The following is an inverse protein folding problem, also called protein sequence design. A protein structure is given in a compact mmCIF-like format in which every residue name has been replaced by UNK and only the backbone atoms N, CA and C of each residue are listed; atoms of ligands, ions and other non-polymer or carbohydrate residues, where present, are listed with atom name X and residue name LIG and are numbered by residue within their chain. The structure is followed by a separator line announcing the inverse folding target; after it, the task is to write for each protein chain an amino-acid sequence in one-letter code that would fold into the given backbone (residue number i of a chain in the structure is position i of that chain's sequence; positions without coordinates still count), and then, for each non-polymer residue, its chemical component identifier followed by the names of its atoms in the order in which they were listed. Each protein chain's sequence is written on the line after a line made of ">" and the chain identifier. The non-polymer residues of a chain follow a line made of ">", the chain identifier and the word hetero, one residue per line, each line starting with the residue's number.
data_IF_589585085913
#
_entry.id   IF_589585085913
#
_cell.length_a   1.000
_cell.length_b   1.000
_cell.length_c   1.000
_cell.angle_alpha   90.00
_cell.angle_beta   90.00
_cell.angle_gamma   90.00
#
_symmetry.space_group_name_H-M   'P 1'
#
loop_
_entity.id
_entity.type
_entity.pdbx_description
1 polymer ?
#
# COMPACT_ATOMS: atom_id res chain seq x y z
N UNK A 1 24.15 -9.89 -0.43
CA UNK A 1 22.89 -9.88 -0.77
C UNK A 1 22.25 -8.38 0.19
N UNK A 2 20.84 -8.34 0.25
CA UNK A 2 20.56 -6.92 1.28
C UNK A 2 19.45 -8.19 1.70
N UNK A 3 19.29 -9.33 1.68
CA UNK A 3 18.49 -10.56 2.37
C UNK A 3 16.72 -9.79 2.03
N UNK A 4 16.56 -9.08 0.94
CA UNK A 4 15.65 -8.98 0.40
C UNK A 4 14.55 -10.16 -0.22
N UNK A 5 15.27 -10.94 -1.00
CA UNK A 5 14.22 -11.90 -1.56
C UNK A 5 13.88 -13.00 -0.57
N UNK A 6 14.88 -12.94 0.49
CA UNK A 6 14.14 -13.81 2.12
C UNK A 6 12.84 -13.50 2.45
N UNK A 7 12.59 -12.02 2.40
CA UNK A 7 11.66 -11.13 2.60
C UNK A 7 10.40 -11.21 2.48
N UNK A 8 10.53 -11.49 0.71
CA UNK A 8 9.82 -10.93 -0.16
C UNK A 8 9.07 -12.98 -0.11
N UNK A 9 9.65 -13.67 -0.17
CA UNK A 9 9.70 -15.10 -0.19
C UNK A 9 8.69 -14.90 1.42
N UNK A 10 9.10 -14.51 2.53
CA UNK A 10 8.43 -14.68 4.05
C UNK A 10 6.91 -14.42 3.77
N UNK A 11 7.04 -12.82 3.35
CA UNK A 11 5.48 -11.89 2.68
C UNK A 11 4.82 -12.93 1.95
N UNK A 12 5.04 -13.16 0.44
CA UNK A 12 4.37 -14.26 0.27
C UNK A 12 3.79 -15.45 0.66
N UNK A 13 4.38 -16.28 0.89
CA UNK A 13 4.13 -17.53 1.94
C UNK A 13 3.67 -17.10 2.92
N UNK A 14 3.06 -15.95 4.01
CA UNK A 14 2.36 -15.42 4.83
C UNK A 14 0.72 -15.07 4.36
N UNK A 15 0.94 -14.75 2.92
CA UNK A 15 0.18 -14.73 2.36
C UNK A 15 -1.16 -16.11 2.06
N UNK A 16 -0.26 -16.56 1.51
CA UNK A 16 -0.70 -17.86 0.78
C UNK A 16 -0.24 -19.00 2.08
N UNK A 17 -0.41 -18.87 3.70
CA UNK A 17 -0.95 -19.31 4.68
C UNK A 17 -2.24 -18.88 5.05
N UNK A 18 -2.40 -17.51 4.87
CA UNK A 18 -3.62 -16.55 5.49
C UNK A 18 -4.69 -15.94 4.13
N UNK A 19 -4.77 -16.42 2.94
CA UNK A 19 -4.73 -15.86 1.95
C UNK A 19 -6.63 -14.79 1.90
N UNK A 20 -7.09 -14.95 3.10
CA UNK A 20 -8.08 -14.22 3.59
C UNK A 20 -7.72 -12.76 4.10
N UNK A 21 -7.27 -13.20 4.99
CA UNK A 21 -7.26 -12.00 5.68
C UNK A 21 -5.77 -11.47 6.24
N UNK A 22 -4.67 -12.20 5.79
CA UNK A 22 -3.39 -12.43 5.83
C UNK A 22 -2.88 -12.50 7.28
N UNK A 23 -1.70 -12.45 8.06
CA UNK A 23 -1.59 -12.35 9.27
C UNK A 23 -2.02 -11.34 10.51
N UNK A 24 -2.79 -10.46 9.99
CA UNK A 24 -2.73 -9.32 10.70
C UNK A 24 -2.10 -7.94 10.24
N UNK A 25 -2.48 -6.78 10.46
CA UNK A 25 -1.85 -6.00 9.20
C UNK A 25 -0.44 -5.06 10.84
N UNK A 26 0.53 -4.65 10.07
CA UNK A 26 1.83 -4.18 11.51
C UNK A 26 2.23 -5.45 11.91
N UNK A 27 1.81 -6.55 11.31
CA UNK A 27 2.32 -8.26 12.29
C UNK A 27 4.06 -8.82 11.97
N UNK A 28 4.67 -8.02 10.34
CA UNK A 28 5.08 -8.50 9.93
C UNK A 28 6.44 -9.19 10.76
N UNK A 29 6.73 -7.76 11.31
CA UNK A 29 7.95 -8.34 12.48
C UNK A 29 8.24 -9.33 13.35
N UNK A 30 6.57 -9.50 13.70
CA UNK A 30 6.38 -10.40 14.97
C UNK A 30 6.38 -12.02 14.44
N UNK A 31 6.15 -12.20 13.21
CA UNK A 31 6.04 -13.38 12.59
C UNK A 31 6.80 -14.04 11.35
N UNK A 32 7.26 -12.88 10.64
CA UNK A 32 7.81 -13.24 9.25
C UNK A 32 9.15 -14.52 8.87
N UNK A 33 9.57 -14.25 10.66
CA UNK A 33 10.53 -15.68 10.76
C UNK A 33 9.99 -17.18 10.68
N UNK A 34 8.78 -17.18 11.24
CA UNK A 34 8.29 -18.58 10.50
C UNK A 34 8.07 -18.78 9.20
N UNK A 35 8.81 -18.14 8.07
CA UNK A 35 7.97 -18.22 6.38
C UNK A 35 9.39 -17.91 5.69
N UNK A 36 10.38 -17.64 6.68
CA UNK A 36 11.70 -17.40 6.23
C UNK A 36 11.82 -18.74 5.45
N UNK A 37 12.57 -18.52 4.49
CA UNK A 37 13.70 -19.65 3.39
C UNK A 37 14.09 -20.33 4.55
N UNK A 38 14.27 -21.80 4.67
CA UNK A 38 14.90 -23.06 5.05
C UNK A 38 16.48 -22.14 5.51
N UNK A 39 16.82 -22.12 3.94
CA UNK A 39 18.49 -21.54 3.70
C UNK A 39 18.23 -19.88 3.36
N UNK A 40 17.62 -19.44 4.59
CA UNK A 40 17.76 -17.80 4.67
C UNK A 40 18.97 -17.60 5.05
N UNK A 41 19.36 -16.17 4.68
CA UNK A 41 20.89 -15.89 5.28
C UNK A 41 20.62 -14.84 6.45
N UNK A 42 18.80 -14.31 6.30
CA UNK A 42 18.86 -13.28 7.42
C UNK A 42 18.73 -13.68 8.91
N UNK A 43 20.00 -12.53 9.44
CA UNK A 43 19.82 -13.02 10.83
C UNK A 43 18.77 -13.41 11.88
N UNK A 44 18.53 -14.45 12.83
CA UNK A 44 18.24 -15.02 13.55
C UNK A 44 17.54 -14.06 14.98
N UNK A 45 18.41 -13.37 14.81
CA UNK A 45 18.07 -11.96 16.31
C UNK A 45 17.48 -10.85 16.17
N UNK A 46 17.10 -10.15 14.07
CA UNK A 46 16.96 -9.55 13.44
C UNK A 46 15.33 -9.69 13.01
N UNK A 47 14.50 -9.27 13.31
CA UNK A 47 13.11 -9.27 12.55
C UNK A 47 13.17 -8.53 11.72
N UNK A 48 12.86 -9.12 10.36
CA UNK A 48 12.29 -8.24 8.90
C UNK A 48 11.46 -6.81 9.17
N UNK A 49 11.56 -5.79 8.97
CA UNK A 49 10.04 -4.99 9.81
C UNK A 49 9.49 -4.73 8.65
N UNK A 50 9.35 -5.21 7.79
CA UNK A 50 8.48 -5.11 6.82
C UNK A 50 8.94 -5.79 5.52
N UNK A 51 8.19 -5.83 4.37
CA UNK A 51 8.06 -6.45 3.12
C UNK A 51 8.80 -5.36 2.11
N UNK A 52 8.81 -4.24 2.66
CA UNK A 52 9.30 -2.89 1.62
C UNK A 52 8.36 -2.85 0.15
N UNK A 53 7.53 -4.01 -0.11
CA UNK A 53 6.74 -3.22 -1.47
C UNK A 53 5.61 -3.54 -0.91
N UNK A 54 4.72 -2.65 -1.48
CA UNK A 54 3.27 -2.70 -1.41
C UNK A 54 2.09 -3.25 -1.77
N UNK A 55 2.26 -4.42 -2.44
CA UNK A 55 1.57 -5.55 -2.76
C UNK A 55 1.56 -6.42 -1.94
N UNK A 56 3.23 -7.10 -1.84
CA UNK A 56 3.63 -8.19 -0.46
C UNK A 56 2.95 -7.63 0.95
N UNK A 57 3.12 -6.57 1.35
CA UNK A 57 3.16 -6.30 2.50
C UNK A 57 1.35 -5.91 2.63
N UNK A 58 0.56 -5.55 1.84
CA UNK A 58 -1.01 -5.89 1.91
C UNK A 58 -1.28 -7.41 1.87
N UNK A 59 0.00 -8.22 0.95
CA UNK A 59 -0.59 -9.58 0.63
C UNK A 59 -1.06 -10.31 1.95
N UNK A 60 0.71 -9.96 2.54
CA UNK A 60 1.56 -10.96 4.13
C UNK A 60 -0.13 -10.23 5.09
N UNK A 61 -0.20 -8.48 5.18
CA UNK A 61 -1.11 -8.18 6.41
C UNK A 61 -2.48 -8.36 6.34
N UNK A 62 -3.07 -8.33 5.25
CA UNK A 62 -4.17 -7.96 4.78
C UNK A 62 -5.02 -9.31 3.76
N UNK A 63 -4.08 -10.30 3.44
CA UNK A 63 -4.69 -10.89 2.36
C UNK A 63 -5.03 -10.27 1.34
N UNK A 64 -6.01 -11.61 0.47
CA UNK A 64 -7.19 -10.94 -0.58
C UNK A 64 -7.79 -9.97 -0.39
N UNK A 65 -8.31 -9.35 0.87
CA UNK A 65 -9.19 -8.88 1.35
C UNK A 65 -8.42 -7.19 1.19
N UNK A 66 -7.57 -6.96 1.67
CA UNK A 66 -6.35 -6.01 1.70
C UNK A 66 -6.26 -5.42 0.17
N UNK A 67 -5.97 -6.59 -0.86
CA UNK A 67 -5.48 -6.17 -2.37
C UNK A 67 -6.54 -5.58 -3.00
N UNK A 68 -8.08 -6.48 -2.72
CA UNK A 68 -9.11 -6.08 -3.48
C UNK A 68 -9.50 -4.56 -2.78
N UNK A 69 -9.33 -4.49 -1.53
CA UNK A 69 -9.67 -2.91 -1.34
C UNK A 69 -8.92 -1.75 -1.56
N UNK A 70 -7.50 -2.53 -1.57
CA UNK A 70 -6.62 -1.63 -2.52
C UNK A 70 -7.03 -0.96 -3.87
N UNK A 71 -7.00 -1.98 -5.01
CA UNK A 71 -7.48 -2.17 -6.43
C UNK A 71 -9.01 -1.16 -6.27
N UNK A 72 -10.05 -1.64 -5.39
CA UNK A 72 -11.00 -0.51 -5.43
C UNK A 72 -10.95 1.08 -5.28
N UNK A 73 -9.63 1.29 -4.54
CA UNK A 73 -9.34 2.39 -3.97
C UNK A 73 -8.94 2.74 -5.32
N UNK A 74 -8.27 2.21 -6.20
CA UNK A 74 -7.17 2.98 -7.58
C UNK A 74 -8.51 2.90 -8.31
N UNK A 75 -9.46 1.81 -8.68
CA UNK A 75 -10.48 2.27 -9.33
C UNK A 75 -11.94 3.60 -9.27
N UNK A 76 -11.81 3.42 -7.66
CA UNK A 76 -12.60 5.01 -7.62
C UNK A 76 -11.85 5.88 -7.78
N UNK A 77 -10.58 6.02 -7.62
CA UNK A 77 -9.86 7.70 -8.18
C UNK A 77 -9.75 7.77 -9.35
N UNK A 78 -9.84 6.57 -10.53
CA UNK A 78 -9.45 6.59 -11.75
C UNK A 78 -10.91 7.22 -12.24
N UNK A 79 -11.77 6.48 -11.59
CA UNK A 79 -13.41 6.62 -11.99
C UNK A 79 -13.35 8.54 -11.57
N UNK A 80 -12.98 9.26 -10.90
CA UNK A 80 -13.40 10.20 -10.54
C UNK A 80 -12.50 11.28 -10.95
N UNK A 81 -11.32 10.37 -11.52
CA UNK A 81 -10.37 11.50 -12.55
C UNK A 81 -10.96 11.34 -13.53
N UNK A 82 -11.47 10.54 -14.37
CA UNK A 82 -12.45 10.43 -15.68
C UNK A 82 -13.57 11.15 -15.59
N UNK A 83 -14.24 11.66 -14.46
CA UNK A 83 -15.38 12.39 -14.27
C UNK A 83 -15.50 13.96 -14.69
N UNK A 84 -14.36 14.26 -13.80
CA UNK A 84 -13.57 15.12 -13.07
C UNK A 84 -13.04 16.26 -14.81
N UNK A 85 -13.65 17.65 -14.58
CA UNK A 85 -13.23 18.64 -15.80
C UNK A 85 -11.79 18.71 -15.91
N UNK A 86 -11.59 19.18 -16.68
CA UNK A 86 -9.97 20.13 -17.21
C UNK A 86 -9.23 20.95 -16.10
N UNK A 87 -10.08 21.64 -15.74
CA UNK A 87 -10.09 22.45 -14.68
C UNK A 87 -9.74 21.94 -12.96
N UNK A 88 -10.67 20.89 -12.85
CA UNK A 88 -10.40 20.07 -11.74
C UNK A 88 -9.26 19.19 -11.42
N UNK A 89 -9.08 18.41 -12.78
CA UNK A 89 -7.65 17.81 -12.99
C UNK A 89 -6.50 18.19 -13.35
N UNK A 90 -6.52 19.79 -13.44
CA UNK A 90 -5.33 20.48 -13.22
C UNK A 90 -4.81 20.85 -11.42
N UNK A 91 -5.99 21.63 -10.91
CA UNK A 91 -6.18 21.48 -9.54
C UNK A 91 -5.56 20.42 -8.31
N UNK A 92 -6.20 19.09 -9.36
CA UNK A 92 -5.98 17.58 -8.50
C UNK A 92 -4.80 17.29 -8.38
N UNK A 93 -4.06 17.31 -9.62
CA UNK A 93 -2.51 17.07 -9.80
C UNK A 93 -1.25 17.24 -8.66
N UNK A 94 -1.23 18.63 -8.09
CA UNK A 94 -0.30 18.07 -7.19
C UNK A 94 -0.76 17.32 -5.64
N UNK A 95 -2.25 17.42 -5.38
CA UNK A 95 -2.01 16.55 -4.24
C UNK A 95 -2.55 15.31 -4.57
N UNK A 96 -2.63 14.39 -5.96
CA UNK A 96 -2.99 13.33 -6.48
C UNK A 96 -1.45 12.87 -6.56
N UNK A 97 -0.64 13.79 -6.99
CA UNK A 97 0.49 12.92 -7.42
C UNK A 97 1.40 11.97 -6.21
N UNK A 98 1.73 12.78 -5.07
CA UNK A 98 1.81 12.00 -4.24
C UNK A 98 1.63 10.71 -3.49
N UNK A 99 -0.12 10.47 -4.02
CA UNK A 99 -0.53 9.16 -3.78
C UNK A 99 -0.07 8.24 -4.83
N UNK A 100 -0.12 8.65 -6.04
CA UNK A 100 0.25 7.92 -7.33
C UNK A 100 1.69 6.92 -6.87
N UNK A 101 2.73 8.04 -6.46
CA UNK A 101 3.82 7.60 -6.42
C UNK A 101 4.38 7.32 -5.08
N UNK A 102 3.51 7.26 -3.83
CA UNK A 102 3.32 6.52 -2.87
C UNK A 102 2.58 5.20 -3.18
N UNK A 103 1.75 4.77 -3.66
CA UNK A 103 0.95 4.03 -3.67
C UNK A 103 0.92 3.28 -4.70
N UNK A 104 1.74 3.44 -5.71
CA UNK A 104 1.86 2.85 -7.12
C UNK A 104 2.01 1.45 -6.67
N UNK A 105 1.59 0.47 -7.41
CA UNK A 105 1.47 -0.94 -6.80
C UNK A 105 2.85 -1.57 -6.57
N UNK A 106 4.03 -1.49 -7.46
CA UNK A 106 5.04 -2.20 -7.50
C UNK A 106 5.85 -1.17 -7.11
N UNK A 107 5.84 -0.06 -6.31
CA UNK A 107 6.36 0.62 -5.49
C UNK A 107 7.64 -0.14 -4.49
N UNK A 108 8.64 0.13 -4.19
CA UNK A 108 9.30 -0.23 -2.97
C UNK A 108 9.48 1.21 -1.83
N UNK A 109 8.46 0.97 -0.55
CA UNK A 109 9.27 2.42 0.01
C UNK A 109 8.96 1.74 1.49
N UNK A 110 8.40 2.59 2.58
CA UNK A 110 8.54 1.73 3.93
C UNK A 110 7.31 1.76 4.35
N UNK A 111 6.44 1.06 5.06
CA UNK A 111 6.13 0.08 5.46
C UNK A 111 4.67 1.02 5.14
N UNK A 112 3.58 -0.17 4.55
CA UNK A 112 2.47 0.30 4.63
C UNK A 112 1.04 0.71 5.42
N UNK A 113 1.47 0.16 6.59
CA UNK A 113 0.25 0.12 8.18
C UNK A 113 0.88 1.23 9.17
N UNK A 114 2.14 1.90 9.19
CA UNK A 114 2.59 2.99 9.86
C UNK A 114 1.42 4.13 10.01
N UNK A 115 1.07 4.41 11.04
CA UNK A 115 0.31 5.72 11.75
C UNK A 115 0.56 6.88 10.86
N UNK A 116 1.98 7.53 10.45
CA UNK A 116 2.44 8.33 9.99
C UNK A 116 2.18 8.22 8.60
N UNK A 117 2.12 7.01 7.58
CA UNK A 117 1.53 6.96 5.91
C UNK A 117 0.73 7.18 6.58
N UNK A 118 -0.50 6.52 7.42
CA UNK A 118 -1.71 6.27 7.06
C UNK A 118 -2.31 7.82 7.19
N UNK A 119 -2.04 8.33 7.75
CA UNK A 119 -2.72 9.97 8.33
C UNK A 119 -2.23 10.51 6.88
N UNK A 120 -0.88 10.69 6.15
CA UNK A 120 -1.08 11.68 5.17
C UNK A 120 -1.59 11.36 3.94
N UNK A 121 -1.85 9.69 3.92
CA UNK A 121 -2.20 9.14 2.73
C UNK A 121 -4.25 9.25 2.87
N UNK A 122 -4.66 9.38 4.54
CA UNK A 122 -6.32 9.83 4.30
C UNK A 122 -5.89 11.25 4.10
N UNK A 123 -5.11 12.36 4.42
CA UNK A 123 -5.10 13.48 3.82
C UNK A 123 -5.22 13.70 2.55
N UNK A 124 -4.37 13.57 2.02
CA UNK A 124 -3.91 13.33 0.49
C UNK A 124 -5.09 12.76 -0.14
N UNK A 125 -5.73 11.93 0.69
CA UNK A 125 -6.74 11.10 -0.31
C UNK A 125 -7.92 12.50 -0.61
N UNK A 126 -8.09 13.01 0.90
CA UNK A 126 -9.48 13.77 1.44
C UNK A 126 -9.27 15.19 0.09
N UNK A 127 -7.90 15.69 0.14
CA UNK A 127 -7.78 16.52 -0.46
C UNK A 127 -7.82 16.48 -2.21
N UNK A 128 -7.51 15.11 -2.56
CA UNK A 128 -7.67 14.89 -4.20
C UNK A 128 -9.44 14.75 -4.08
N UNK A 129 -9.99 14.11 -3.27
CA UNK A 129 -11.26 14.04 -3.65
C UNK A 129 -12.51 15.51 -3.97
N UNK A 130 -11.61 16.23 -3.13
CA UNK A 130 -12.50 17.54 -2.93
C UNK A 130 -11.75 18.82 -4.37
N UNK A 131 -10.41 18.24 -4.23
CA UNK A 131 -10.12 18.74 -6.09
C UNK A 131 -10.80 18.37 -7.35
N UNK A 132 -10.71 17.18 -7.05
CA UNK A 132 -11.72 16.33 -8.21
C UNK A 132 -13.25 16.57 -8.21
N UNK A 133 -13.97 16.91 -7.41
CA UNK A 133 -15.34 17.32 -7.24
C UNK A 133 -15.53 18.59 -6.79
N UNK A 134 -14.74 19.29 -7.04
CA UNK A 134 -15.47 21.16 -6.83
C UNK A 134 -16.18 21.48 -7.58
N UNK A 135 -17.12 21.91 -6.83
CA UNK A 135 -18.11 22.88 -8.12
C UNK A 135 -17.64 24.00 -8.65
N UNK A 136 -17.68 23.75 -9.62
CA UNK A 136 -17.45 25.35 -10.45
C UNK A 136 -18.14 26.53 -9.87
N UNK A 137 -18.33 27.46 -9.04
CA UNK A 137 -19.35 28.34 -8.70
C UNK A 137 -19.22 29.41 -9.94
N UNK A 138 -18.56 28.93 -10.83
CA UNK A 138 -18.84 30.23 -12.21
C UNK A 138 -20.37 29.80 -12.83
N UNK A 139 -21.09 31.04 -12.14
CA UNK A 139 -22.05 31.61 -12.87
C UNK A 139 -21.93 33.40 -13.71
#
# INVERSE_FOLDING_TARGET
>A
SSGRLDIYIAAWRMGEAHPINGVGVNSFDKVSHQYLPENSTWPKDLFPPHPHQVMLEIWSGAGSIGIIGFLLAWLVMWRLWKQALPEQRKLALPVLMPLLVLWWPLNTHRGFYPSELAILTLFFVALSIAALTSRSDYK
#
